data_IF_407231646503
#
_entry.id   IF_407231646503
#
_cell.length_a   1.000
_cell.length_b   1.000
_cell.length_c   1.000
_cell.angle_alpha   90.00
_cell.angle_beta   90.00
_cell.angle_gamma   90.00
#
_symmetry.space_group_name_H-M   'P 1'
#
loop_
_entity.id
_entity.type
_entity.pdbx_description
1 polymer ?
#
# COMPACT_ATOMS: atom_id res chain seq x y z
N UNK A 1 -21.05 -10.59 10.11
CA UNK A 1 -19.90 -10.40 9.63
C UNK A 1 -19.55 -11.29 8.24
N UNK A 2 -19.68 -10.93 7.50
CA UNK A 2 -19.39 -11.34 6.08
C UNK A 2 -17.62 -12.49 5.99
N UNK A 3 -17.22 -13.91 6.17
CA UNK A 3 -16.08 -14.33 6.13
C UNK A 3 -15.92 -13.87 4.62
N UNK A 4 -16.46 -14.96 3.38
CA UNK A 4 -16.06 -14.83 2.12
C UNK A 4 -16.74 -14.23 1.21
N UNK A 5 -16.36 -13.46 0.01
CA UNK A 5 -17.77 -12.94 -0.68
C UNK A 5 -16.89 -12.86 -1.78
N UNK A 6 -17.14 -13.62 -3.12
CA UNK A 6 -16.76 -13.54 -4.59
C UNK A 6 -17.71 -13.01 -5.65
N UNK A 7 -17.04 -12.12 -6.08
CA UNK A 7 -17.86 -11.53 -7.48
C UNK A 7 -17.18 -10.47 -7.79
N UNK A 8 -17.80 -9.25 -8.78
CA UNK A 8 -17.42 -8.59 -9.40
C UNK A 8 -17.01 -6.80 -8.47
N UNK A 9 -17.39 -6.80 -7.15
CA UNK A 9 -17.67 -6.42 -6.68
C UNK A 9 -17.81 -6.29 -4.85
N UNK A 10 -17.04 -7.56 -4.69
CA UNK A 10 -17.03 -8.43 -2.97
C UNK A 10 -16.55 -7.73 -1.90
N UNK A 11 -17.14 -7.51 -1.02
CA UNK A 11 -17.10 -7.24 0.39
C UNK A 11 -17.43 -8.12 1.61
N UNK A 12 -15.85 -8.14 2.27
CA UNK A 12 -16.33 -9.32 3.18
C UNK A 12 -14.72 -9.22 3.90
N UNK A 13 -14.61 -10.07 4.64
CA UNK A 13 -13.15 -10.47 5.68
C UNK A 13 -12.14 -10.68 4.70
N UNK A 14 -12.86 -11.79 3.91
CA UNK A 14 -11.85 -12.10 2.71
C UNK A 14 -12.72 -11.59 1.54
N UNK A 15 -12.34 -10.95 0.56
CA UNK A 15 -12.96 -10.69 -0.57
C UNK A 15 -12.31 -11.06 -2.12
N UNK A 16 -12.95 -11.96 -2.97
CA UNK A 16 -12.17 -12.59 -4.03
C UNK A 16 -13.04 -12.15 -5.44
N UNK A 17 -12.09 -10.85 -6.31
CA UNK A 17 -13.35 -10.59 -7.58
C UNK A 17 -12.37 -9.57 -8.26
N UNK A 18 -12.99 -8.45 -9.12
CA UNK A 18 -12.95 -8.06 -10.31
C UNK A 18 -12.41 -6.95 -9.29
N UNK A 19 -12.87 -6.27 -8.37
CA UNK A 19 -12.77 -4.69 -7.49
C UNK A 19 -13.22 -5.63 -6.29
N UNK A 20 -12.02 -6.44 -5.47
CA UNK A 20 -12.32 -6.44 -3.77
C UNK A 20 -12.78 -6.07 -2.58
N UNK A 21 -13.43 -5.58 -2.20
CA UNK A 21 -12.67 -4.93 -0.63
C UNK A 21 -13.14 -5.52 0.75
N UNK A 22 -11.84 -5.60 1.35
CA UNK A 22 -12.07 -6.42 2.28
C UNK A 22 -10.44 -6.17 3.58
N UNK A 23 -10.33 -7.17 4.50
CA UNK A 23 -9.54 -7.23 5.39
C UNK A 23 -8.62 -8.20 4.45
N UNK A 24 -8.79 -9.06 3.63
CA UNK A 24 -7.77 -9.65 2.63
C UNK A 24 -8.50 -9.61 1.31
N UNK A 25 -7.95 -8.69 0.25
CA UNK A 25 -8.66 -8.49 -1.16
C UNK A 25 -7.64 -9.11 -1.99
N UNK A 26 -8.26 -10.06 -3.35
CA UNK A 26 -7.20 -10.75 -4.14
C UNK A 26 -8.28 -10.13 -5.52
N UNK A 27 -7.75 -9.04 -6.39
CA UNK A 27 -8.02 -8.98 -7.45
C UNK A 27 -7.83 -7.77 -8.65
N UNK A 28 -8.25 -7.42 -9.51
CA UNK A 28 -8.15 -6.20 -10.46
C UNK A 28 -7.63 -5.50 -9.15
N UNK A 29 -8.48 -4.57 -9.28
CA UNK A 29 -8.48 -3.22 -7.97
C UNK A 29 -8.63 -3.57 -6.72
N UNK A 30 -7.83 -4.26 -5.71
CA UNK A 30 -8.00 -4.48 -4.92
C UNK A 30 -7.71 -3.45 -3.64
N UNK A 31 -8.63 -3.80 -2.97
CA UNK A 31 -8.98 -2.36 -1.17
C UNK A 31 -8.88 -3.34 0.11
N UNK A 32 -8.11 -3.06 0.82
CA UNK A 32 -7.82 -4.06 2.09
C UNK A 32 -6.65 -3.38 2.88
N UNK A 33 -7.07 -4.74 4.13
CA UNK A 33 -5.42 -4.19 4.52
C UNK A 33 -4.27 -5.19 3.97
N UNK A 34 -4.74 -6.18 3.41
CA UNK A 34 -4.20 -6.59 2.91
C UNK A 34 -4.38 -6.94 1.33
N UNK A 35 -4.07 -6.61 0.16
CA UNK A 35 -4.17 -6.32 -1.06
C UNK A 35 -3.43 -7.35 -1.82
N UNK A 36 -3.89 -7.76 -2.88
CA UNK A 36 -3.46 -8.36 -3.97
C UNK A 36 -3.86 -7.60 -5.30
N UNK A 37 -3.43 -7.27 -6.27
CA UNK A 37 -3.84 -7.29 -7.91
C UNK A 37 -3.42 -6.26 -8.06
N UNK A 38 -3.98 -6.21 -9.50
CA UNK A 38 -2.52 -5.38 -10.41
C UNK A 38 -2.75 -3.59 -10.62
N UNK A 39 -3.58 -3.46 -9.24
CA UNK A 39 -4.02 -2.10 -8.36
C UNK A 39 -4.78 -3.04 -7.34
N UNK A 40 -3.58 -2.40 -6.58
CA UNK A 40 -3.62 -2.96 -4.80
C UNK A 40 -3.25 -1.93 -4.04
N UNK A 41 -4.57 -1.41 -2.89
CA UNK A 41 -4.54 -0.30 -1.93
C UNK A 41 -4.70 -0.98 -0.79
N UNK A 42 -4.06 -0.45 0.18
CA UNK A 42 -4.21 -0.82 1.55
C UNK A 42 -3.02 -0.39 2.46
N UNK A 43 -2.82 -1.18 3.24
CA UNK A 43 -1.88 -1.38 4.71
C UNK A 43 -0.52 -1.91 3.91
N UNK A 44 -1.09 -3.39 3.20
CA UNK A 44 -0.09 -4.48 2.92
C UNK A 44 -0.54 -4.51 1.69
N UNK A 45 0.40 -3.90 0.44
CA UNK A 45 -0.01 -4.47 -1.06
C UNK A 45 0.91 -4.52 -1.81
N UNK A 46 0.34 -6.10 -2.48
CA UNK A 46 1.69 -6.73 -3.51
C UNK A 46 0.47 -6.42 -4.85
N UNK A 47 1.60 -6.19 -6.27
CA UNK A 47 0.76 -5.68 -7.40
C UNK A 47 1.57 -5.55 -8.51
N UNK A 48 1.00 -5.04 -9.54
CA UNK A 48 1.60 -4.23 -10.51
C UNK A 48 1.77 -2.27 -10.13
N UNK A 49 0.29 -1.89 -9.56
CA UNK A 49 0.58 -0.57 -9.17
C UNK A 49 0.09 -1.04 -7.54
N UNK A 50 0.87 -0.54 -6.79
CA UNK A 50 0.66 -0.86 -5.30
C UNK A 50 0.59 0.54 -4.57
N UNK A 51 0.02 0.88 -3.75
CA UNK A 51 0.00 1.75 -3.05
C UNK A 51 -0.43 1.30 -1.40
N UNK A 52 0.40 1.70 -0.70
CA UNK A 52 0.13 1.33 0.99
C UNK A 52 1.19 1.80 1.89
N UNK A 53 1.01 1.56 3.32
CA UNK A 53 2.32 1.26 3.66
C UNK A 53 3.50 0.46 4.07
N UNK A 54 3.10 0.08 3.77
CA UNK A 54 4.15 -1.40 3.07
C UNK A 54 3.76 -1.96 1.24
N UNK A 55 4.28 -1.81 0.38
CA UNK A 55 3.93 -1.89 -0.96
C UNK A 55 5.18 -2.59 -1.68
N UNK A 56 4.86 -3.99 -2.38
CA UNK A 56 5.57 -4.46 -3.02
C UNK A 56 5.12 -4.29 -4.59
N UNK A 57 5.50 -3.84 -5.62
CA UNK A 57 5.64 -4.04 -7.39
C UNK A 57 5.89 -3.20 -7.95
N UNK A 58 5.81 -3.35 -9.24
CA UNK A 58 6.52 -3.07 -10.56
C UNK A 58 6.29 -1.37 -10.31
N UNK A 59 5.57 -0.71 -10.14
CA UNK A 59 5.22 0.64 -9.39
C UNK A 59 4.42 0.35 -8.17
N UNK A 60 5.82 1.15 -7.23
CA UNK A 60 5.51 0.86 -5.61
C UNK A 60 5.35 2.21 -4.81
N UNK A 61 4.34 2.58 -4.11
CA UNK A 61 4.36 4.14 -3.42
C UNK A 61 4.00 3.36 -1.68
N UNK A 62 4.59 3.70 -1.17
CA UNK A 62 4.81 2.90 0.20
C UNK A 62 5.57 3.84 1.45
N UNK A 63 4.12 4.10 2.26
CA UNK A 63 4.88 5.26 3.50
C UNK A 63 5.99 5.17 4.01
N UNK A 64 5.73 3.60 4.61
CA UNK A 64 7.29 3.05 5.35
C UNK A 64 8.27 2.74 4.37
N UNK A 65 7.67 1.42 3.65
CA UNK A 65 8.93 0.88 3.04
C UNK A 65 7.54 0.58 1.76
N UNK A 66 8.94 0.78 0.34
CA UNK A 66 8.41 0.20 -1.08
C UNK A 66 9.69 -0.72 -1.61
N UNK A 67 9.07 -1.75 -2.44
CA UNK A 67 10.01 -2.52 -3.05
C UNK A 67 9.43 -2.89 -4.38
N UNK A 68 10.31 -2.90 -5.38
CA UNK A 68 10.19 -3.76 -7.22
C UNK A 68 10.70 -3.15 -7.91
N UNK A 69 10.21 -2.05 -9.00
CA UNK A 69 10.86 -1.68 -10.22
C UNK A 69 11.26 -0.05 -10.26
N UNK A 70 9.82 0.55 -9.82
CA UNK A 70 10.20 1.92 -9.77
C UNK A 70 9.15 2.17 -8.41
N UNK A 71 10.30 2.83 -7.15
CA UNK A 71 9.03 2.39 -5.84
C UNK A 71 9.49 4.29 -5.25
N UNK A 72 8.73 4.75 -4.78
CA UNK A 72 8.99 6.05 -3.88
C UNK A 72 8.36 6.34 -2.73
N UNK A 73 8.84 6.17 -1.21
CA UNK A 73 8.65 5.88 -0.13
C UNK A 73 10.09 6.31 1.23
N UNK A 74 9.32 6.05 2.17
CA UNK A 74 10.04 6.51 3.47
C UNK A 74 11.20 5.64 3.23
N UNK A 75 11.36 4.16 3.31
CA UNK A 75 12.33 3.20 2.72
C UNK A 75 12.12 2.19 1.57
N UNK A 76 13.33 2.21 1.19
CA UNK A 76 13.02 1.36 -0.50
C UNK A 76 14.01 0.41 0.08
N UNK A 77 13.28 -0.95 -0.13
CA UNK A 77 13.50 -2.34 -0.31
C UNK A 77 14.75 -2.81 -1.61
N UNK A 78 14.05 -3.92 -2.65
CA UNK A 78 14.94 -3.68 -3.54
C UNK A 78 13.80 -3.41 -4.73
N UNK A 79 15.11 -2.37 -5.15
CA UNK A 79 14.61 -1.08 -6.17
C UNK A 79 15.39 -0.95 -7.21
N UNK A 80 14.71 -1.12 -8.22
CA UNK A 80 16.14 -0.64 -9.56
C UNK A 80 16.09 0.90 -9.53
N UNK A 81 14.78 1.23 -9.46
CA UNK A 81 15.08 2.89 -9.52
C UNK A 81 13.92 4.05 -7.93
N UNK A 82 15.28 3.18 -6.93
CA UNK A 82 14.37 3.67 -6.17
C UNK A 82 14.34 5.39 -5.92
N UNK A 83 13.49 5.89 -5.02
CA UNK A 83 12.89 7.23 -4.91
C UNK A 83 12.54 7.48 -3.63
N UNK A 84 13.75 7.03 -2.43
CA UNK A 84 13.54 7.02 -1.17
C UNK A 84 14.06 7.64 0.02
N UNK A 85 13.33 8.40 0.57
CA UNK A 85 13.89 9.84 1.71
C UNK A 85 15.12 9.25 2.53
N UNK A 86 15.26 7.88 3.60
CA UNK A 86 16.00 7.62 4.54
C UNK A 86 17.02 6.56 3.15
N UNK A 87 16.85 5.90 3.10
CA UNK A 87 17.79 5.28 1.90
C UNK A 87 17.29 3.87 1.72
N UNK A 88 18.31 2.49 1.72
CA UNK A 88 17.87 1.16 1.31
C UNK A 88 17.41 0.40 2.51
N UNK A 89 16.34 -0.26 2.99
CA UNK A 89 16.04 -1.83 3.83
C UNK A 89 15.51 -2.47 3.79
N UNK A 90 15.49 -3.89 4.36
CA UNK A 90 14.77 -4.58 3.39
C UNK A 90 14.51 -5.24 5.14
N UNK A 91 13.05 -5.14 5.28
CA UNK A 91 12.93 -5.40 6.42
C UNK A 91 12.94 -7.12 7.24
N UNK A 92 13.42 -8.38 6.05
CA UNK A 92 13.27 -9.21 6.55
C UNK A 92 14.84 -9.55 6.44
N UNK A 93 15.70 -9.01 6.15
CA UNK A 93 17.23 -8.93 6.65
C UNK A 93 17.38 -8.42 7.82
N UNK A 94 18.65 -9.18 8.43
CA UNK A 94 18.92 -8.56 10.19
C UNK A 94 20.06 -7.57 9.79
N UNK A 95 19.94 -6.43 8.45
CA UNK A 95 20.93 -5.40 8.26
C UNK A 95 20.20 -4.09 8.58
N UNK A 96 21.16 -3.32 9.30
CA UNK A 96 20.53 -1.84 9.55
C UNK A 96 20.11 -1.18 8.19
N UNK A 97 19.32 -0.22 8.23
CA UNK A 97 18.97 0.55 7.01
C UNK A 97 20.28 1.44 6.61
N UNK A 98 20.46 1.01 5.51
CA UNK A 98 21.55 2.25 4.86
C UNK A 98 21.15 3.09 4.60
N UNK A 99 21.41 4.12 5.85
CA UNK A 99 21.23 5.53 5.42
C UNK A 99 21.70 6.28 4.43
N UNK A 100 21.11 6.94 3.29
CA UNK A 100 22.21 7.71 2.36
C UNK A 100 21.83 8.91 2.38
N UNK A 101 22.96 9.88 2.86
CA UNK A 101 23.05 11.03 3.34
C UNK A 101 22.65 11.91 1.53
N UNK A 102 21.92 12.76 2.41
CA UNK A 102 21.79 13.66 0.67
C UNK A 102 23.01 14.63 0.73
N UNK A 103 22.90 14.44 -0.92
CA UNK A 103 23.91 15.41 -1.41
C UNK A 103 23.91 16.96 -1.08
N UNK A 104 22.50 17.08 -0.98
CA UNK A 104 21.90 18.39 -1.04
C UNK A 104 20.44 19.23 -0.20
N UNK A 105 20.89 20.24 0.54
CA UNK A 105 19.29 20.22 1.29
C UNK A 105 18.33 20.36 0.41
N UNK A 106 18.17 20.79 -1.04
CA UNK A 106 17.27 20.84 -2.14
C UNK A 106 16.92 19.84 -2.09
N UNK A 107 17.69 18.49 -2.15
CA UNK A 107 17.57 17.30 -2.77
C UNK A 107 16.73 16.43 -1.79
N UNK A 108 16.68 16.71 -0.08
CA UNK A 108 16.29 16.54 0.82
C UNK A 108 14.88 16.95 0.94
N UNK A 109 14.91 18.30 0.61
CA UNK A 109 13.22 18.85 0.62
C UNK A 109 12.51 18.52 -0.40
N UNK A 110 13.29 18.35 -1.62
CA UNK A 110 12.26 17.47 -3.08
C UNK A 110 11.45 16.46 -2.17
N UNK A 111 12.50 15.14 -1.67
CA UNK A 111 12.44 14.00 -1.41
C UNK A 111 11.21 14.38 -0.16
N UNK A 112 11.15 14.73 0.89
CA UNK A 112 10.76 14.91 1.73
C UNK A 112 9.15 15.72 1.43
N UNK A 113 8.81 16.01 0.49
CA UNK A 113 7.59 16.63 -0.53
C UNK A 113 6.38 15.51 -0.97
N UNK A 114 7.62 15.05 -1.64
CA UNK A 114 7.73 13.91 -2.54
C UNK A 114 6.93 12.82 -1.92
N UNK A 115 7.23 12.19 -0.43
CA UNK A 115 7.09 11.59 0.38
C UNK A 115 5.63 12.35 1.31
N UNK A 116 5.58 13.12 1.51
CA UNK A 116 4.25 13.76 2.50
C UNK A 116 3.08 13.89 0.92
N UNK A 117 3.64 14.30 -0.11
CA UNK A 117 2.18 13.40 -1.56
C UNK A 117 2.06 12.54 -1.65
N UNK A 118 3.00 11.15 -1.11
CA UNK A 118 2.53 9.67 -1.19
C UNK A 118 2.25 9.54 0.57
N UNK A 119 2.10 10.37 1.24
CA UNK A 119 1.76 9.99 2.89
C UNK A 119 0.01 10.43 2.56
N UNK A 120 0.09 11.32 1.72
CA UNK A 120 -1.66 12.12 1.82
C UNK A 120 -2.32 11.05 0.88
N UNK A 121 -1.43 10.22 -0.13
CA UNK A 121 -2.04 9.57 -1.43
C UNK A 121 -2.35 8.25 -0.55
N UNK A 122 -1.64 7.64 0.56
CA UNK A 122 -1.57 6.78 0.94
C UNK A 122 -3.30 6.53 1.65
N UNK A 123 -3.28 8.14 2.80
CA UNK A 123 -4.19 8.03 3.64
C UNK A 123 -5.62 8.02 2.80
N UNK A 124 -5.31 8.85 1.78
CA UNK A 124 -6.60 8.82 0.93
C UNK A 124 -7.20 8.08 0.13
N UNK A 125 -6.32 7.19 -0.23
CA UNK A 125 -6.56 5.89 -1.58
C UNK A 125 -6.62 4.52 -1.14
N UNK A 126 -5.97 4.29 -0.36
CA UNK A 126 -5.62 2.81 0.76
C UNK A 126 -6.25 3.17 1.78
N UNK A 127 -6.19 4.00 3.20
CA UNK A 127 -6.50 4.04 4.56
C UNK A 127 -7.99 4.27 4.35
N UNK A 128 -8.28 5.14 4.06
CA UNK A 128 -9.57 5.63 4.28
C UNK A 128 -10.74 4.53 3.63
N UNK A 129 -10.32 4.20 2.41
CA UNK A 129 -11.45 3.14 2.09
C UNK A 129 -11.40 1.88 2.52
N UNK A 130 -10.04 1.30 3.22
CA UNK A 130 -10.14 0.28 3.99
C UNK A 130 -10.93 0.58 5.38
N UNK A 131 -10.66 1.90 6.23
CA UNK A 131 -11.27 2.46 7.62
C UNK A 131 -13.13 2.07 7.14
N UNK A 132 -13.26 2.93 5.66
CA UNK A 132 -15.20 3.39 5.54
C UNK A 132 -15.69 1.81 5.42
N UNK A 133 -14.93 0.75 4.49
CA UNK A 133 -15.42 -0.32 4.29
C UNK A 133 -15.50 -1.37 5.81
N UNK A 134 -14.81 -1.39 6.17
CA UNK A 134 -14.77 -1.96 8.28
C UNK A 134 -16.25 -1.30 9.06
N UNK A 135 -16.20 0.03 8.68
CA UNK A 135 -17.23 1.31 9.60
C UNK A 135 -18.74 1.32 9.23
N UNK A 136 -18.98 1.49 7.75
CA UNK A 136 -19.94 1.69 7.41
C UNK A 136 -20.95 0.76 7.47
N UNK A 137 -22.48 1.03 7.71
CA UNK A 137 -23.47 0.17 7.41
C UNK A 137 -23.68 -0.43 6.68
N UNK A 138 -23.15 -2.19 7.15
CA UNK A 138 -23.25 -3.51 5.75
C UNK A 138 -22.02 -3.41 5.34
N UNK A 139 -20.94 -3.21 5.98
CA UNK A 139 -19.67 -3.34 5.84
C UNK A 139 -19.02 -4.38 6.05
N UNK A 140 -17.77 -4.47 6.46
CA UNK A 140 -17.09 -6.14 6.29
C UNK A 140 -17.78 -6.47 8.28
N UNK A 141 -18.11 -5.86 9.03
CA UNK A 141 -18.44 -6.37 10.64
C UNK A 141 -19.72 -5.83 10.74
N UNK A 142 -20.66 -5.12 10.04
CA UNK A 142 -21.81 -4.45 10.99
C UNK A 142 -22.59 -5.28 9.19
N UNK A 143 -22.94 -6.62 9.30
CA UNK A 143 -23.78 -7.42 8.47
C UNK A 143 -25.79 -6.78 9.52
N UNK A 144 -25.59 -5.80 9.06
CA UNK A 144 -26.90 -5.33 9.24
C UNK A 144 -27.83 -6.39 8.14
N UNK A 145 -29.30 -6.37 8.84
CA UNK A 145 -30.27 -6.77 7.88
C UNK A 145 -30.77 -5.69 6.96
#
# INVERSE_FOLDING_TARGET
MRWLAVGVQPVGVIAVGALPTGVIALGQGATGVVAVGQLARGVVTIGQLSLGIFSLGQLSMGLAWAGGQLTVGGTSGFAQLPIGLVGRWVPWRARPPEVRPPRSIWTLALRAVLLAGVAALVGWLAIWPVVDACLRPGGIFSSLP
#
